data_IF_954374889462
#
_entry.id   IF_954374889462
#
_cell.length_a   1.000
_cell.length_b   1.000
_cell.length_c   1.000
_cell.angle_alpha   90.00
_cell.angle_beta   90.00
_cell.angle_gamma   90.00
#
_symmetry.space_group_name_H-M   'P 1'
#
loop_
_entity.id
_entity.type
_entity.pdbx_description
1 polymer ?
#
# COMPACT_ATOMS: atom_id res chain seq x y z
N UNK A 1 -27.22 35.67 -21.43
CA UNK A 1 -26.46 36.42 -20.38
C UNK A 1 -25.76 35.77 -19.18
N UNK A 2 -24.52 35.65 -18.96
CA UNK A 2 -24.00 35.53 -17.39
C UNK A 2 -23.43 34.26 -17.23
N UNK A 3 -22.01 34.34 -17.91
CA UNK A 3 -21.49 33.28 -17.27
C UNK A 3 -20.62 33.96 -16.46
N UNK A 4 -20.36 33.34 -15.11
CA UNK A 4 -20.11 33.63 -13.67
C UNK A 4 -18.26 33.14 -13.87
N UNK A 5 -17.63 33.44 -14.56
CA UNK A 5 -15.63 33.44 -14.41
C UNK A 5 -15.73 32.65 -13.14
N UNK A 6 -14.51 32.66 -13.16
CA UNK A 6 -13.86 32.28 -11.70
C UNK A 6 -13.16 33.19 -10.88
N UNK A 7 -13.30 33.04 -9.91
CA UNK A 7 -12.59 34.26 -9.11
C UNK A 7 -11.24 34.21 -8.79
N UNK A 8 -10.65 35.09 -9.41
CA UNK A 8 -8.92 35.19 -9.29
C UNK A 8 -8.98 35.31 -7.72
N UNK A 9 -8.34 34.79 -7.04
CA UNK A 9 -7.71 34.79 -5.82
C UNK A 9 -6.46 35.32 -5.83
N UNK A 10 -6.53 36.50 -5.17
CA UNK A 10 -4.68 37.37 -5.65
C UNK A 10 -3.75 36.59 -4.92
N UNK A 11 -2.83 36.46 -5.53
CA UNK A 11 -1.32 35.74 -5.05
C UNK A 11 -1.15 36.33 -3.63
N UNK A 12 -0.56 35.83 -2.58
CA UNK A 12 -0.72 36.44 -1.27
C UNK A 12 0.82 36.42 -1.21
N UNK A 13 1.26 37.67 -0.81
CA UNK A 13 2.56 38.80 -0.89
C UNK A 13 3.53 37.84 0.45
N UNK A 14 4.98 37.30 -0.37
CA UNK A 14 5.42 36.56 0.93
C UNK A 14 5.50 37.22 2.04
N UNK A 15 5.00 36.77 3.14
CA UNK A 15 4.89 36.89 4.26
C UNK A 15 7.09 37.54 5.33
N UNK A 16 6.71 38.69 5.61
CA UNK A 16 8.21 39.02 6.09
C UNK A 16 8.11 39.42 7.54
N UNK A 17 9.47 38.73 8.19
CA UNK A 17 9.32 39.19 9.78
C UNK A 17 8.71 38.00 10.45
N UNK A 18 8.27 37.98 11.81
CA UNK A 18 7.45 37.41 12.74
C UNK A 18 6.56 36.34 11.88
N UNK A 19 6.04 37.09 10.52
CA UNK A 19 4.49 36.19 10.53
C UNK A 19 5.34 35.36 9.02
N UNK A 20 6.68 35.33 8.74
CA UNK A 20 7.35 33.77 7.69
C UNK A 20 7.76 32.86 8.89
N UNK A 21 7.54 32.91 9.97
CA UNK A 21 8.12 31.93 11.39
C UNK A 21 7.09 31.08 11.31
N UNK A 22 6.95 29.80 11.21
CA UNK A 22 6.06 28.54 11.38
C UNK A 22 5.28 28.64 12.63
N UNK A 23 3.96 28.56 12.48
CA UNK A 23 3.03 28.31 13.33
C UNK A 23 3.61 27.72 14.78
N UNK A 24 3.14 27.73 16.25
CA UNK A 24 3.36 27.59 17.12
C UNK A 24 3.40 25.45 16.91
N UNK A 25 2.11 25.48 16.45
CA UNK A 25 1.79 23.63 15.62
C UNK A 25 2.35 23.29 14.92
N UNK A 26 2.84 23.82 13.98
CA UNK A 26 3.86 23.70 12.57
C UNK A 26 5.52 23.39 12.95
N UNK A 27 5.49 23.98 14.46
CA UNK A 27 7.31 23.72 14.59
C UNK A 27 7.31 22.07 14.88
N UNK A 28 6.32 21.51 15.35
CA UNK A 28 6.62 20.22 15.47
C UNK A 28 6.61 19.38 14.24
N UNK A 29 6.34 19.84 13.15
CA UNK A 29 6.35 18.79 12.26
C UNK A 29 7.49 19.17 11.03
N UNK A 30 7.70 18.51 10.14
CA UNK A 30 8.85 18.25 8.63
C UNK A 30 8.33 18.89 8.23
N UNK A 31 9.47 19.86 7.54
CA UNK A 31 9.56 20.76 6.16
C UNK A 31 8.73 19.86 5.02
N UNK A 32 8.92 18.92 4.75
CA UNK A 32 8.32 17.51 3.75
C UNK A 32 7.01 17.41 3.93
N UNK A 33 6.59 17.15 5.40
CA UNK A 33 5.48 17.28 5.85
C UNK A 33 4.28 18.46 5.45
N UNK A 34 4.87 19.53 5.93
CA UNK A 34 4.58 20.98 5.43
C UNK A 34 3.70 21.11 4.54
N UNK A 35 4.58 21.11 3.47
CA UNK A 35 4.84 21.03 1.89
C UNK A 35 3.33 19.63 1.31
N UNK A 36 3.82 18.86 2.08
CA UNK A 36 3.15 17.72 1.30
C UNK A 36 1.27 18.15 1.92
N UNK A 37 1.37 19.09 3.07
CA UNK A 37 -0.21 19.43 3.73
C UNK A 37 -0.46 20.33 3.13
N UNK A 38 0.43 21.69 2.35
CA UNK A 38 -0.62 22.19 1.42
C UNK A 38 -0.94 21.90 0.25
N UNK A 39 -0.52 20.66 -0.07
CA UNK A 39 -1.39 20.44 -1.80
C UNK A 39 -3.02 19.47 -1.15
N UNK A 40 -3.14 19.47 0.17
CA UNK A 40 -4.72 19.09 0.41
C UNK A 40 -5.41 20.25 1.32
N UNK A 41 -6.76 20.28 0.97
CA UNK A 41 -7.97 21.05 1.96
C UNK A 41 -8.54 20.13 2.56
N UNK A 42 -7.98 20.36 4.22
CA UNK A 42 -8.53 19.07 5.25
C UNK A 42 -10.37 18.86 5.20
N UNK A 43 -10.78 19.97 4.64
CA UNK A 43 -12.31 20.17 5.04
C UNK A 43 -12.72 19.97 3.48
N UNK A 44 -12.50 19.96 2.45
CA UNK A 44 -12.97 19.56 1.69
C UNK A 44 -13.28 18.26 0.71
N UNK A 45 -14.34 17.62 0.54
CA UNK A 45 -14.56 15.98 0.33
C UNK A 45 -14.07 16.26 -1.36
N UNK A 46 -13.21 15.17 -1.71
CA UNK A 46 -12.51 14.85 -3.01
C UNK A 46 -13.26 13.11 -3.52
N UNK A 47 -13.94 13.59 -4.45
CA UNK A 47 -14.22 12.40 -5.05
C UNK A 47 -12.81 11.29 -5.26
N UNK A 48 -13.26 9.88 -5.67
CA UNK A 48 -12.10 8.64 -6.03
C UNK A 48 -11.15 9.09 -6.72
N UNK A 49 -11.38 9.41 -8.15
CA UNK A 49 -10.61 10.32 -9.02
C UNK A 49 -9.54 10.80 -9.16
N UNK A 50 -10.06 11.74 -7.88
CA UNK A 50 -9.38 13.18 -7.36
C UNK A 50 -8.57 12.65 -6.52
N UNK A 51 -8.93 12.24 -5.67
CA UNK A 51 -8.54 11.51 -4.34
C UNK A 51 -7.03 10.83 -4.98
N UNK A 52 -7.09 9.80 -6.32
CA UNK A 52 -6.01 8.98 -6.57
C UNK A 52 -4.93 9.73 -7.28
N UNK A 53 -5.34 10.84 -7.78
CA UNK A 53 -4.43 11.73 -8.44
C UNK A 53 -3.86 12.61 -7.58
N UNK A 54 -4.27 13.35 -6.38
CA UNK A 54 -3.78 14.39 -5.40
C UNK A 54 -3.14 13.15 -4.67
N UNK A 55 -3.44 12.00 -3.98
CA UNK A 55 -2.46 10.71 -3.64
C UNK A 55 -0.97 10.70 -4.21
N UNK A 56 -1.01 10.35 -5.59
CA UNK A 56 0.43 10.44 -6.40
C UNK A 56 1.38 12.10 -6.16
N UNK A 57 0.44 12.89 -6.16
CA UNK A 57 1.60 13.97 -6.00
C UNK A 57 1.84 13.76 -4.98
N UNK A 58 1.78 13.67 -3.51
CA UNK A 58 2.41 13.67 -2.30
C UNK A 58 3.01 12.20 -1.95
N UNK A 59 3.36 11.45 -2.97
CA UNK A 59 3.91 10.75 -2.80
C UNK A 59 5.36 11.23 -3.24
N UNK A 60 6.28 11.00 -1.84
CA UNK A 60 7.78 12.11 -2.48
C UNK A 60 8.96 10.83 -1.85
N UNK A 61 8.58 9.80 -1.25
CA UNK A 61 9.58 8.92 -1.25
C UNK A 61 10.27 8.24 -2.45
N UNK A 62 11.58 7.98 -2.66
CA UNK A 62 12.18 7.60 -3.43
C UNK A 62 12.02 6.10 -3.67
N UNK A 63 11.26 5.25 -3.12
CA UNK A 63 10.60 3.76 -2.98
C UNK A 63 9.61 3.43 -3.66
N UNK A 64 8.98 2.75 -3.95
CA UNK A 64 7.65 2.50 -4.32
C UNK A 64 6.38 2.21 -2.49
N UNK A 65 5.90 3.27 -2.92
CA UNK A 65 4.94 3.44 -1.40
C UNK A 65 3.73 3.01 -1.57
N UNK A 66 3.10 2.53 -0.55
CA UNK A 66 1.70 1.66 0.00
C UNK A 66 0.55 2.79 0.05
N UNK A 67 -0.54 2.98 -0.71
CA UNK A 67 -1.73 3.48 -0.22
C UNK A 67 -2.40 2.71 0.92
N UNK A 68 -2.91 3.76 1.77
CA UNK A 68 -3.35 3.01 2.79
C UNK A 68 -4.75 3.83 2.54
N UNK A 69 -6.35 3.03 2.85
CA UNK A 69 -7.30 4.21 3.10
C UNK A 69 -7.95 3.38 4.54
N UNK A 70 -7.68 4.53 5.37
CA UNK A 70 -9.03 4.47 6.79
C UNK A 70 -10.21 4.88 6.31
N UNK A 71 -10.81 3.80 7.65
CA UNK A 71 -12.30 3.93 7.61
C UNK A 71 -12.99 4.45 8.85
N UNK A 72 -13.88 5.10 9.41
CA UNK A 72 -14.00 5.43 10.84
C UNK A 72 -15.64 4.94 10.75
N UNK A 73 -15.50 3.50 10.98
CA UNK A 73 -16.62 2.70 11.34
C UNK A 73 -17.29 3.05 12.66
N UNK A 74 -18.91 2.75 12.69
CA UNK A 74 -19.26 2.88 14.38
C UNK A 74 -19.46 1.40 14.79
N UNK A 75 -18.49 0.95 15.09
CA UNK A 75 -18.80 -0.54 15.17
C UNK A 75 -18.07 -0.41 17.13
N UNK A 76 -18.02 -1.00 18.07
CA UNK A 76 -17.69 -0.80 19.24
C UNK A 76 -17.15 -2.44 19.22
N UNK A 77 -15.93 -2.30 19.88
CA UNK A 77 -14.59 -3.29 19.57
C UNK A 77 -14.88 -3.91 20.74
N UNK A 78 -15.30 -4.09 21.89
CA UNK A 78 -15.68 -4.40 23.43
C UNK A 78 -16.91 -6.05 22.80
N UNK A 79 -17.64 -5.62 22.28
CA UNK A 79 -18.63 -7.34 21.32
C UNK A 79 -17.96 -7.45 20.76
N UNK A 80 -18.15 -8.82 20.64
CA UNK A 80 -17.43 -9.75 19.67
C UNK A 80 -18.20 -9.81 18.45
N UNK A 81 -19.36 -9.68 18.54
CA UNK A 81 -20.05 -9.54 17.21
C UNK A 81 -20.34 -8.64 16.50
N UNK A 82 -19.73 -7.80 17.00
CA UNK A 82 -19.18 -6.28 16.24
C UNK A 82 -18.13 -5.98 15.95
N UNK A 83 -17.05 -7.04 15.66
CA UNK A 83 -15.45 -7.40 15.37
C UNK A 83 -16.00 -7.95 13.41
N UNK A 84 -15.33 -6.88 13.16
CA UNK A 84 -14.95 -7.26 11.67
C UNK A 84 -13.58 -7.70 10.96
N UNK A 85 -14.30 -8.72 10.37
CA UNK A 85 -12.42 -9.45 10.03
C UNK A 85 -13.10 -10.33 8.45
N UNK A 86 -12.34 -9.47 7.29
CA UNK A 86 -13.05 -10.01 5.86
C UNK A 86 -11.90 -9.84 5.59
N UNK A 87 -11.61 -10.54 4.02
CA UNK A 87 -10.70 -10.51 3.51
C UNK A 87 -11.17 -9.93 2.18
N UNK A 88 -10.77 -9.50 1.47
CA UNK A 88 -10.82 -8.94 -0.29
C UNK A 88 -9.82 -9.08 -0.78
N UNK A 89 -11.01 -9.54 -2.31
CA UNK A 89 -10.15 -10.01 -3.56
C UNK A 89 -9.86 -8.60 -4.46
N UNK A 90 -8.55 -7.94 -4.46
CA UNK A 90 -8.44 -6.72 -5.58
C UNK A 90 -8.40 -7.40 -6.69
N UNK A 91 -9.42 -6.49 -7.45
CA UNK A 91 -9.40 -6.97 -9.04
C UNK A 91 -7.56 -7.05 -9.90
N UNK A 92 -6.99 -5.98 -9.26
CA UNK A 92 -5.81 -5.38 -10.25
C UNK A 92 -4.62 -6.09 -8.76
N UNK A 93 -5.15 -7.14 -8.08
CA UNK A 93 -4.18 -7.88 -6.85
C UNK A 93 -3.51 -6.32 -6.21
N UNK A 94 -2.09 -7.18 -5.81
CA UNK A 94 -1.43 -5.85 -4.69
C UNK A 94 -0.44 -4.65 -5.26
N UNK A 95 -0.34 -5.43 -7.21
CA UNK A 95 0.70 -5.00 -7.92
C UNK A 95 1.55 -5.62 -8.48
N UNK A 96 2.33 -6.72 -6.86
CA UNK A 96 3.25 -7.18 -6.78
C UNK A 96 2.78 -8.87 -7.86
N UNK A 97 4.05 -8.89 -8.19
CA UNK A 97 3.31 -10.18 -9.11
C UNK A 97 4.27 -11.09 -8.27
N UNK A 98 3.25 -12.15 -7.84
CA UNK A 98 3.57 -13.88 -6.62
C UNK A 98 4.05 -14.28 -7.56
N UNK A 99 5.52 -14.77 -7.46
CA UNK A 99 5.74 -16.30 -8.38
C UNK A 99 5.74 -17.01 -6.57
N UNK A 100 5.24 -18.42 -7.11
CA UNK A 100 5.08 -19.08 -5.76
C UNK A 100 5.77 -20.44 -5.97
N UNK A 101 6.58 -20.59 -5.14
CA UNK A 101 7.29 -21.81 -5.08
C UNK A 101 6.91 -22.81 -3.96
N UNK A 102 6.40 -24.24 -4.65
CA UNK A 102 6.07 -24.93 -3.40
C UNK A 102 6.73 -26.07 -3.46
N UNK A 103 6.93 -26.60 -1.99
CA UNK A 103 8.14 -27.35 -1.89
C UNK A 103 7.29 -29.03 -1.24
N UNK A 104 7.23 -29.81 -2.33
CA UNK A 104 6.42 -30.83 -1.71
C UNK A 104 6.86 -32.32 -2.14
N UNK A 105 6.60 -33.60 -1.42
CA UNK A 105 7.13 -35.03 -2.39
C UNK A 105 6.23 -35.77 -2.93
N UNK A 106 6.06 -36.74 -3.44
CA UNK A 106 4.98 -37.44 -4.05
C UNK A 106 4.02 -36.63 -4.88
N UNK A 107 2.78 -37.59 -4.49
CA UNK A 107 1.68 -36.98 -5.44
C UNK A 107 1.54 -35.86 -5.38
N UNK A 108 1.55 -35.48 -4.22
CA UNK A 108 1.09 -33.24 -4.03
C UNK A 108 2.31 -32.83 -5.14
N UNK A 109 3.16 -33.24 -5.72
CA UNK A 109 4.00 -32.65 -6.90
C UNK A 109 2.96 -32.49 -8.06
N UNK A 110 2.15 -33.23 -8.02
CA UNK A 110 1.17 -33.06 -9.47
C UNK A 110 0.41 -32.50 -8.77
N UNK A 111 -0.39 -32.34 -8.03
CA UNK A 111 -1.64 -31.28 -7.44
C UNK A 111 -0.90 -30.04 -7.31
N UNK A 112 0.18 -29.37 -6.88
CA UNK A 112 0.67 -28.60 -6.69
C UNK A 112 0.59 -27.82 -8.17
N UNK A 113 0.87 -28.86 -9.58
CA UNK A 113 1.27 -27.63 -10.90
C UNK A 113 -0.12 -27.95 -11.61
N UNK A 114 -1.02 -28.87 -10.66
CA UNK A 114 -2.21 -28.70 -11.37
C UNK A 114 -3.30 -27.36 -10.72
N UNK A 115 -2.60 -26.93 -9.32
CA UNK A 115 -3.12 -26.05 -8.97
C UNK A 115 -2.48 -24.50 -9.41
N UNK A 116 -1.69 -24.61 -9.87
CA UNK A 116 -1.32 -23.43 -10.82
C UNK A 116 0.23 -23.12 -10.46
N UNK A 117 1.05 -23.33 -9.56
CA UNK A 117 2.35 -23.10 -8.91
C UNK A 117 3.05 -23.19 -9.80
N UNK A 118 3.78 -21.77 -9.65
CA UNK A 118 5.20 -21.64 -11.29
C UNK A 118 6.35 -22.55 -10.50
N UNK A 119 6.69 -22.97 -9.42
CA UNK A 119 7.87 -23.83 -9.85
C UNK A 119 7.47 -24.97 -8.53
N UNK A 120 7.23 -26.27 -8.59
CA UNK A 120 6.96 -26.97 -7.84
C UNK A 120 8.60 -27.89 -7.76
N UNK A 121 9.19 -28.26 -6.49
CA UNK A 121 10.30 -29.29 -6.48
C UNK A 121 10.08 -29.91 -4.56
N UNK A 122 10.98 -30.91 -4.61
CA UNK A 122 11.16 -31.74 -3.64
C UNK A 122 12.69 -31.25 -3.17
N UNK A 123 13.51 -31.91 -2.62
CA UNK A 123 14.96 -31.83 -1.83
C UNK A 123 15.26 -31.75 -3.65
N UNK A 124 15.95 -31.67 -4.50
CA UNK A 124 16.22 -30.79 -5.69
C UNK A 124 16.08 -29.33 -5.73
N UNK A 125 15.03 -28.54 -5.52
CA UNK A 125 14.84 -27.37 -4.75
C UNK A 125 15.19 -26.76 -3.49
N UNK A 126 15.51 -27.22 -2.79
CA UNK A 126 16.04 -27.09 -1.62
C UNK A 126 17.96 -26.86 -1.70
N UNK A 127 18.41 -27.55 -2.47
CA UNK A 127 19.77 -27.59 -3.09
C UNK A 127 19.51 -26.55 -4.18
N UNK A 128 18.85 -25.90 -4.80
CA UNK A 128 19.27 -25.20 -5.57
C UNK A 128 19.06 -23.88 -4.84
N UNK A 129 17.55 -23.68 -4.14
CA UNK A 129 17.78 -22.64 -3.47
C UNK A 129 19.19 -22.26 -2.51
N UNK A 130 19.87 -23.71 -1.80
CA UNK A 130 21.15 -23.47 -1.11
C UNK A 130 22.25 -22.84 -1.96
N UNK A 131 21.84 -23.50 -3.36
CA UNK A 131 22.86 -22.27 -4.80
C UNK A 131 22.52 -21.03 -4.94
N UNK A 132 21.52 -20.51 -4.16
CA UNK A 132 21.44 -18.60 -4.37
C UNK A 132 20.14 -18.60 -5.39
N UNK A 133 19.40 -19.95 -6.16
CA UNK A 133 17.93 -19.77 -6.73
C UNK A 133 17.18 -19.07 -5.94
N UNK A 134 17.05 -17.90 -6.19
CA UNK A 134 15.67 -16.74 -5.16
C UNK A 134 14.42 -16.06 -5.81
N UNK A 135 14.21 -16.79 -7.61
CA UNK A 135 13.16 -16.49 -8.30
C UNK A 135 11.83 -16.19 -7.42
N UNK A 136 11.45 -17.13 -6.92
CA UNK A 136 10.62 -16.86 -5.83
C UNK A 136 9.68 -15.45 -4.48
N UNK A 137 8.75 -15.46 -5.05
CA UNK A 137 8.10 -14.54 -3.73
C UNK A 137 7.28 -15.05 -2.57
N UNK A 138 6.90 -16.47 -2.75
CA UNK A 138 6.22 -16.98 -1.57
C UNK A 138 6.54 -18.37 -1.89
N UNK A 139 7.12 -18.81 -0.67
CA UNK A 139 7.52 -20.34 -0.45
C UNK A 139 6.62 -21.36 0.40
N UNK A 140 5.64 -22.47 -0.14
CA UNK A 140 4.70 -23.01 0.48
C UNK A 140 5.75 -24.58 0.33
N UNK A 141 5.46 -24.96 2.10
CA UNK A 141 5.79 -26.45 2.06
C UNK A 141 4.71 -27.48 2.50
N UNK A 142 4.85 -28.76 2.19
CA UNK A 142 4.05 -29.28 3.11
C UNK A 142 4.63 -29.73 4.35
N UNK A 143 3.93 -30.34 5.70
CA UNK A 143 4.38 -30.22 6.46
C UNK A 143 5.76 -31.64 6.56
N UNK A 144 5.88 -32.66 5.79
CA UNK A 144 6.48 -33.60 5.49
C UNK A 144 8.12 -33.15 4.96
N UNK A 145 8.27 -31.49 4.07
CA UNK A 145 9.45 -31.13 3.87
C UNK A 145 9.78 -30.27 4.83
N UNK A 146 9.29 -29.91 5.96
CA UNK A 146 9.85 -28.87 7.05
C UNK A 146 10.92 -29.39 8.00
N UNK A 147 11.48 -30.44 7.72
CA UNK A 147 12.52 -30.67 8.84
C UNK A 147 13.78 -31.13 7.95
N UNK A 148 14.03 -30.77 6.84
CA UNK A 148 14.57 -30.63 5.90
C UNK A 148 15.25 -29.37 5.35
#
# INVERSE_FOLDING_TARGET
EGGRGPAFTPPTRPRTGKAALPLKRDRTKSKRFLEIQKLRESKKEYDVPTSISLMKQMSSARFVESAEAHFRMNLDPKYNDQQLRATVNLPKGTGQTVKIAVLTQGERIDEARAAGADIVGGDDLIEQIKGGFMEFGKLIASPDMMPK
#
